data_IF_434035873596
#
_entry.id   IF_434035873596
#
_cell.length_a   1.000
_cell.length_b   1.000
_cell.length_c   1.000
_cell.angle_alpha   90.00
_cell.angle_beta   90.00
_cell.angle_gamma   90.00
#
_symmetry.space_group_name_H-M   'P 1'
#
loop_
_entity.id
_entity.type
_entity.pdbx_description
1 polymer ?
#
# COMPACT_ATOMS: atom_id res chain seq x y z
N UNK A 1 9.71 25.11 -4.84
CA UNK A 1 9.60 23.76 -3.98
C UNK A 1 11.10 23.66 -3.81
N UNK A 2 12.41 23.36 -5.01
CA UNK A 2 13.52 23.37 -4.42
C UNK A 2 14.15 24.60 -3.59
N UNK A 3 14.07 25.58 -3.22
CA UNK A 3 14.77 26.54 -2.78
C UNK A 3 14.00 26.24 -1.44
N UNK A 4 12.88 25.57 -0.82
CA UNK A 4 12.53 25.55 0.10
C UNK A 4 13.30 24.19 1.19
N UNK A 5 13.27 23.32 0.10
CA UNK A 5 13.86 22.03 0.29
C UNK A 5 15.88 22.66 0.37
N UNK A 6 16.60 23.31 -0.24
CA UNK A 6 17.57 23.61 0.10
C UNK A 6 17.89 24.26 1.48
N UNK A 7 17.07 24.84 1.74
CA UNK A 7 17.53 25.94 3.55
C UNK A 7 17.36 24.34 4.46
N UNK A 8 17.17 22.95 3.96
CA UNK A 8 17.37 21.78 4.83
C UNK A 8 18.78 20.95 4.39
N UNK A 9 18.31 20.98 2.89
CA UNK A 9 19.45 19.36 2.66
C UNK A 9 20.69 20.39 2.03
N UNK A 10 21.25 20.84 1.56
CA UNK A 10 22.52 22.34 1.18
C UNK A 10 22.50 21.32 -0.33
N UNK A 11 22.50 20.16 -0.99
CA UNK A 11 22.21 19.11 -1.93
C UNK A 11 21.56 18.61 -2.34
N UNK A 12 21.29 18.25 -3.24
CA UNK A 12 20.50 16.95 -3.49
C UNK A 12 21.09 15.33 -3.15
N UNK A 13 22.24 15.34 -3.21
CA UNK A 13 23.18 14.63 -2.71
C UNK A 13 22.93 14.15 -0.45
N UNK A 14 22.70 15.25 -0.28
CA UNK A 14 22.53 15.14 1.35
C UNK A 14 20.89 15.03 1.06
N UNK A 15 19.85 15.13 0.95
CA UNK A 15 18.77 14.33 1.20
C UNK A 15 18.52 13.51 0.54
N UNK A 16 18.78 12.73 -0.60
CA UNK A 16 19.45 11.18 -0.93
C UNK A 16 19.55 10.75 0.13
N UNK A 17 21.14 11.25 0.67
CA UNK A 17 21.31 9.91 1.62
C UNK A 17 20.69 9.57 3.21
N UNK A 18 19.82 11.25 2.85
CA UNK A 18 18.68 10.84 4.22
C UNK A 18 17.45 10.26 4.05
N UNK A 19 17.25 10.78 3.04
CA UNK A 19 16.07 9.98 2.58
C UNK A 19 16.16 8.09 2.09
N UNK A 20 17.11 7.76 1.17
CA UNK A 20 17.54 6.21 0.67
C UNK A 20 18.09 5.64 1.77
N UNK A 21 18.56 5.98 2.79
CA UNK A 21 19.44 5.16 3.58
C UNK A 21 18.48 3.90 4.29
N UNK A 22 17.29 3.90 4.22
CA UNK A 22 16.72 2.49 4.05
C UNK A 22 16.71 1.56 2.82
N UNK A 23 16.89 2.16 1.90
CA UNK A 23 16.58 1.52 0.38
C UNK A 23 18.23 1.16 0.00
N UNK A 24 18.96 2.11 0.21
CA UNK A 24 20.53 1.94 -0.20
C UNK A 24 21.23 0.64 -0.08
N UNK A 25 20.68 -0.65 0.91
CA UNK A 25 21.17 -1.65 1.23
C UNK A 25 20.62 -2.74 -0.49
N UNK A 26 19.86 -2.57 -0.99
CA UNK A 26 19.32 -2.83 -2.09
C UNK A 26 20.14 -2.52 -3.33
N UNK A 27 20.77 -1.91 -3.30
CA UNK A 27 21.61 -1.19 -4.51
C UNK A 27 22.80 -1.94 -4.30
N UNK A 28 23.40 -2.25 -5.47
CA UNK A 28 24.59 -2.96 -5.82
C UNK A 28 25.36 -2.08 -6.31
N UNK A 29 25.17 -1.16 -7.22
CA UNK A 29 25.78 0.16 -7.68
C UNK A 29 25.23 1.50 -7.88
N UNK A 30 25.23 2.06 -6.51
CA UNK A 30 24.66 3.56 -6.77
C UNK A 30 24.89 4.20 -7.85
N UNK A 31 26.17 4.38 -8.73
CA UNK A 31 25.86 5.56 -10.12
C UNK A 31 25.22 4.78 -10.82
N UNK A 32 25.17 3.71 -10.86
CA UNK A 32 24.16 3.09 -12.26
C UNK A 32 22.73 3.15 -11.82
N UNK A 33 22.32 3.09 -10.71
CA UNK A 33 20.80 3.20 -10.07
C UNK A 33 20.52 4.86 -10.14
N UNK A 34 21.71 5.63 -10.00
CA UNK A 34 21.45 7.19 -10.33
C UNK A 34 21.11 7.68 -11.44
N UNK A 35 21.32 6.95 -12.41
CA UNK A 35 21.69 7.56 -14.20
C UNK A 35 20.63 6.42 -14.58
N UNK A 36 19.57 5.73 -13.87
CA UNK A 36 18.42 4.77 -14.74
C UNK A 36 17.55 5.60 -15.13
N UNK A 37 17.34 5.65 -16.61
CA UNK A 37 16.12 6.39 -16.56
C UNK A 37 15.19 5.06 -16.74
N UNK A 38 13.85 5.90 -16.55
CA UNK A 38 12.20 5.47 -16.18
C UNK A 38 11.46 6.00 -16.79
N UNK A 39 10.54 5.34 -17.50
CA UNK A 39 9.46 5.89 -18.15
C UNK A 39 8.23 4.94 -17.72
N UNK A 40 7.36 5.95 -17.36
CA UNK A 40 5.68 5.40 -17.58
C UNK A 40 4.59 5.53 -18.08
N UNK A 41 4.19 5.06 -19.27
CA UNK A 41 3.28 5.28 -20.36
C UNK A 41 1.96 4.84 -19.65
N UNK A 42 1.12 5.88 -20.10
CA UNK A 42 -0.78 5.53 -19.40
C UNK A 42 -1.06 4.91 -21.00
N UNK A 43 -1.95 4.11 -20.99
CA UNK A 43 -2.41 4.15 -22.46
C UNK A 43 -3.49 5.15 -22.65
N UNK A 44 -3.73 6.02 -23.60
CA UNK A 44 -4.45 6.61 -24.22
C UNK A 44 -6.04 6.30 -24.20
N UNK A 45 -6.37 5.04 -24.38
CA UNK A 45 -7.76 4.06 -24.74
C UNK A 45 -8.33 4.38 -23.64
N UNK A 46 -7.68 4.05 -22.17
CA UNK A 46 -7.85 3.83 -21.28
C UNK A 46 -8.07 4.73 -19.98
N UNK A 47 -7.06 6.25 -20.43
CA UNK A 47 -6.48 7.08 -19.58
C UNK A 47 -7.77 7.69 -18.34
N UNK A 48 -8.88 7.64 -19.06
CA UNK A 48 -10.36 8.13 -18.81
C UNK A 48 -10.55 7.33 -17.07
N UNK A 49 -10.17 5.85 -17.33
CA UNK A 49 -10.75 5.15 -16.59
C UNK A 49 -10.60 5.54 -14.92
N UNK A 50 -11.28 5.19 -14.13
CA UNK A 50 -10.92 5.64 -12.53
C UNK A 50 -9.72 4.89 -11.98
N UNK A 51 -9.65 4.01 -12.58
CA UNK A 51 -8.88 2.62 -11.91
C UNK A 51 -7.29 2.56 -12.97
N UNK A 52 -7.14 3.09 -13.71
CA UNK A 52 -5.88 3.42 -14.53
C UNK A 52 -5.35 4.51 -14.33
N UNK A 53 -6.20 5.81 -13.93
CA UNK A 53 -5.84 7.09 -12.77
C UNK A 53 -4.96 6.35 -11.93
N UNK A 54 -5.59 5.93 -10.72
CA UNK A 54 -5.32 5.45 -9.37
C UNK A 54 -3.92 4.97 -9.37
N UNK A 55 -4.18 3.51 -11.22
CA UNK A 55 -2.46 3.12 -10.74
C UNK A 55 -1.57 3.59 -11.34
N UNK A 56 -1.98 5.05 -12.41
CA UNK A 56 -0.81 6.08 -12.49
C UNK A 56 -0.01 6.98 -11.79
N UNK A 57 -1.45 7.10 -10.58
CA UNK A 57 -1.00 7.89 -9.53
C UNK A 57 -0.42 7.30 -8.15
N UNK A 58 -0.61 5.94 -8.12
CA UNK A 58 -0.12 5.13 -7.08
C UNK A 58 1.65 5.23 -7.68
N UNK A 59 1.92 4.60 -8.67
CA UNK A 59 3.14 4.03 -9.33
C UNK A 59 3.96 5.09 -9.80
N UNK A 60 3.61 6.26 -10.36
CA UNK A 60 4.69 7.50 -10.33
C UNK A 60 5.16 7.66 -8.89
N UNK A 61 4.09 7.93 -7.62
CA UNK A 61 4.22 8.06 -6.29
C UNK A 61 5.25 7.11 -5.69
N UNK A 62 5.18 6.01 -6.07
CA UNK A 62 6.26 5.25 -5.39
C UNK A 62 7.59 5.33 -5.96
N UNK A 63 7.17 5.39 -7.56
CA UNK A 63 8.64 5.70 -8.43
C UNK A 63 9.40 6.66 -8.18
N UNK A 64 8.76 8.10 -7.57
CA UNK A 64 9.53 9.19 -7.07
C UNK A 64 10.05 8.75 -5.87
N UNK A 65 9.80 7.93 -5.21
CA UNK A 65 10.39 7.85 -3.44
C UNK A 65 11.68 7.35 -3.75
N UNK A 66 12.23 6.34 -4.85
CA UNK A 66 13.37 5.75 -5.35
C UNK A 66 14.32 6.16 -6.17
N UNK A 67 13.55 6.45 -7.44
CA UNK A 67 14.05 6.44 -9.12
C UNK A 67 14.09 8.41 -8.77
N UNK A 68 15.35 9.08 -9.44
CA UNK A 68 16.22 10.26 -9.51
C UNK A 68 15.47 11.24 -11.02
N UNK A 69 15.32 10.25 -12.10
CA UNK A 69 14.96 10.65 -13.34
C UNK A 69 13.74 9.62 -13.57
N UNK A 70 12.70 10.02 -13.89
CA UNK A 70 11.29 9.63 -14.19
C UNK A 70 10.79 10.31 -15.21
N UNK A 71 10.41 9.97 -16.56
CA UNK A 71 9.49 10.26 -17.71
C UNK A 71 8.18 9.34 -17.54
N UNK A 72 6.80 10.33 -17.88
CA UNK A 72 5.99 10.14 -17.90
C UNK A 72 5.07 10.66 -18.81
N UNK A 73 4.54 9.23 -19.97
CA UNK A 73 3.78 9.96 -20.94
C UNK A 73 2.43 9.72 -20.80
N UNK A 74 1.78 11.02 -20.13
CA UNK A 74 0.20 11.08 -19.53
C UNK A 74 -0.19 11.80 -21.04
N UNK A 75 -1.49 11.12 -21.75
CA UNK A 75 -2.11 11.42 -22.57
C UNK A 75 -3.19 12.79 -21.66
N UNK A 76 -3.39 14.04 -22.44
CA UNK A 76 -4.45 15.02 -21.98
C UNK A 76 -5.87 14.58 -21.74
N UNK A 77 -5.98 14.04 -20.59
CA UNK A 77 -7.36 13.87 -19.84
C UNK A 77 -7.45 14.20 -18.90
N UNK A 78 -8.76 14.41 -18.18
CA UNK A 78 -9.38 15.02 -17.32
C UNK A 78 -8.77 14.30 -16.10
N UNK A 79 -8.94 14.46 -14.79
CA UNK A 79 -8.55 14.11 -13.39
C UNK A 79 -10.30 13.96 -12.80
N UNK A 80 -10.53 12.30 -12.47
CA UNK A 80 -11.38 11.87 -12.76
C UNK A 80 -12.15 12.85 -11.03
N UNK A 81 -13.12 13.15 -11.00
CA UNK A 81 -13.83 14.16 -9.96
C UNK A 81 -13.74 13.55 -8.60
N UNK A 82 -13.40 12.71 -8.04
CA UNK A 82 -13.42 12.13 -6.54
C UNK A 82 -11.51 12.25 -6.48
N UNK A 83 -10.51 12.19 -7.54
CA UNK A 83 -9.20 12.63 -7.58
C UNK A 83 -8.53 13.94 -7.28
N UNK A 84 -9.50 14.58 -7.33
CA UNK A 84 -9.23 15.82 -7.89
C UNK A 84 -9.07 17.33 -6.66
N UNK A 85 -9.29 16.76 -5.53
CA UNK A 85 -8.91 17.55 -4.29
C UNK A 85 -9.07 18.53 -4.23
N UNK A 86 -10.03 19.07 -5.30
CA UNK A 86 -10.67 20.81 -5.01
C UNK A 86 -9.46 21.34 -5.95
N UNK A 87 -8.24 20.96 -6.23
CA UNK A 87 -7.16 21.87 -7.18
C UNK A 87 -6.78 21.45 -8.50
N UNK A 88 -6.79 20.21 -8.71
CA UNK A 88 -6.61 19.84 -10.12
C UNK A 88 -7.69 19.59 -11.07
N UNK A 89 -7.29 19.53 -12.26
CA UNK A 89 -7.98 19.34 -13.35
C UNK A 89 -7.73 17.79 -14.55
N UNK A 90 -6.15 18.47 -14.28
CA UNK A 90 -5.76 17.06 -15.19
C UNK A 90 -4.63 16.23 -14.51
N UNK A 91 -5.03 14.91 -14.96
CA UNK A 91 -4.01 13.82 -14.55
C UNK A 91 -2.74 14.58 -14.51
N UNK A 92 -2.10 14.40 -15.44
CA UNK A 92 -0.54 15.57 -15.65
C UNK A 92 -0.55 15.74 -14.67
N UNK A 93 -1.52 17.36 -14.04
CA UNK A 93 -1.01 18.39 -13.03
C UNK A 93 -0.80 17.15 -12.02
N UNK A 94 -2.07 16.73 -11.16
CA UNK A 94 -2.02 15.88 -10.28
C UNK A 94 -0.54 14.94 -9.75
N UNK A 95 -0.13 13.92 -10.62
CA UNK A 95 0.85 13.57 -11.14
C UNK A 95 2.13 14.06 -11.18
N UNK A 96 2.13 15.05 -11.46
CA UNK A 96 3.77 15.99 -11.72
C UNK A 96 3.86 16.69 -9.94
N UNK A 97 2.61 17.28 -9.46
CA UNK A 97 2.46 17.98 -8.00
C UNK A 97 3.42 16.73 -6.91
N UNK A 98 2.52 15.25 -6.65
CA UNK A 98 2.79 14.40 -6.01
C UNK A 98 3.89 13.85 -6.41
N UNK A 99 5.06 13.72 -7.35
CA UNK A 99 6.31 13.40 -7.35
C UNK A 99 7.16 14.24 -6.92
N UNK A 100 6.70 15.85 -7.08
CA UNK A 100 7.84 16.87 -7.07
C UNK A 100 7.46 16.67 -5.63
N UNK A 101 6.50 16.76 -4.78
CA UNK A 101 6.32 16.71 -3.26
C UNK A 101 6.85 16.01 -2.43
N UNK A 102 6.64 14.67 -3.19
CA UNK A 102 7.95 13.40 -3.03
C UNK A 102 8.94 13.50 -3.03
N UNK A 103 9.80 13.95 -3.79
CA UNK A 103 11.14 14.43 -4.40
C UNK A 103 11.02 16.05 -5.40
N UNK A 104 11.97 16.85 -4.13
CA UNK A 104 12.08 18.65 -4.72
C UNK A 104 13.24 18.01 -5.57
N UNK A 105 13.87 17.25 -5.26
CA UNK A 105 15.50 17.60 -6.52
C UNK A 105 15.14 16.34 -8.01
N UNK A 106 14.34 15.60 -7.77
CA UNK A 106 13.97 14.96 -8.75
C UNK A 106 14.05 15.05 -10.47
N UNK A 107 14.42 14.89 -11.07
CA UNK A 107 14.07 15.19 -12.91
C UNK A 107 12.86 14.32 -12.88
N UNK A 108 11.69 14.83 -12.88
CA UNK A 108 10.07 14.69 -13.50
C UNK A 108 9.82 15.36 -14.29
N UNK A 109 9.74 14.49 -15.57
CA UNK A 109 9.07 14.93 -16.94
C UNK A 109 8.08 14.19 -17.48
N UNK A 110 6.61 15.08 -17.14
CA UNK A 110 5.61 14.92 -17.69
C UNK A 110 5.16 15.10 -18.98
N UNK A 111 5.27 14.78 -20.00
CA UNK A 111 4.93 14.62 -21.37
C UNK A 111 3.45 14.31 -22.35
N UNK A 112 3.21 14.53 -23.09
CA UNK A 112 2.10 14.04 -24.34
C UNK A 112 2.58 12.81 -24.72
N UNK A 113 3.57 13.34 -25.66
CA UNK A 113 4.30 12.09 -26.27
C UNK A 113 5.33 11.80 -26.25
N UNK A 114 5.42 10.44 -26.54
CA UNK A 114 6.93 9.63 -26.60
C UNK A 114 7.97 10.28 -27.14
N UNK A 115 9.14 10.89 -26.92
CA UNK A 115 10.39 11.05 -28.56
C UNK A 115 11.35 10.61 -27.78
N UNK A 116 11.67 9.67 -28.73
CA UNK A 116 12.84 8.87 -28.63
C UNK A 116 14.19 9.56 -28.94
N UNK A 117 14.99 9.50 -28.03
CA UNK A 117 16.23 10.06 -27.64
C UNK A 117 17.28 9.16 -27.56
N UNK A 118 16.92 6.92 -28.12
CA UNK A 118 17.82 6.54 -28.40
C UNK A 118 18.27 5.70 -26.99
N UNK A 119 18.01 6.39 -26.03
CA UNK A 119 18.60 5.91 -24.82
C UNK A 119 17.66 4.42 -24.29
N UNK A 120 18.48 3.46 -23.86
CA UNK A 120 17.56 2.86 -23.14
C UNK A 120 16.78 2.90 -21.92
N UNK A 121 15.38 2.95 -21.46
CA UNK A 121 14.81 3.58 -20.87
C UNK A 121 14.02 1.66 -20.43
N UNK A 122 14.14 1.89 -18.57
CA UNK A 122 13.10 0.72 -17.94
C UNK A 122 11.63 1.76 -18.07
N UNK A 123 10.30 0.77 -18.71
CA UNK A 123 9.49 0.74 -18.61
C UNK A 123 8.19 0.36 -18.47
N UNK A 124 7.56 0.94 -18.04
CA UNK A 124 6.11 0.32 -17.29
C UNK A 124 4.90 0.96 -17.77
N UNK A 125 3.97 0.13 -18.53
CA UNK A 125 3.12 0.51 -18.94
C UNK A 125 1.69 0.69 -18.04
N UNK A 126 0.53 1.67 -18.08
CA UNK A 126 -0.74 1.26 -17.30
C UNK A 126 -1.99 1.59 -18.11
N UNK A 127 -2.70 0.42 -18.44
CA UNK A 127 -3.51 0.03 -19.00
C UNK A 127 -3.69 -0.75 -19.74
N UNK A 128 -4.69 -1.13 -20.92
CA UNK A 128 -4.65 -2.08 -21.30
C UNK A 128 -3.92 -2.09 -22.46
N UNK A 129 -3.34 -1.32 -23.54
CA UNK A 129 -2.40 -1.57 -24.14
C UNK A 129 -2.85 -2.29 -25.32
N UNK A 130 -4.25 -2.60 -25.94
CA UNK A 130 -5.02 -3.38 -26.36
C UNK A 130 -3.83 -3.19 -28.51
N UNK A 131 -3.89 -2.05 -28.93
CA UNK A 131 -3.49 -1.96 -29.98
C UNK A 131 -1.72 -1.33 -29.97
N UNK A 132 -1.00 -1.72 -29.07
CA UNK A 132 0.21 -0.86 -29.01
C UNK A 132 1.08 -1.98 -29.91
N UNK A 133 1.77 -1.00 -30.55
CA UNK A 133 2.43 -1.71 -31.72
C UNK A 133 3.48 -1.04 -30.71
N UNK A 134 4.72 -2.06 -31.33
CA UNK A 134 6.25 -1.81 -30.54
C UNK A 134 6.38 -1.83 -28.96
N UNK A 135 5.74 -2.88 -28.86
CA UNK A 135 5.90 -2.93 -27.34
C UNK A 135 7.12 -3.69 -27.25
N UNK A 136 8.33 -3.47 -26.15
CA UNK A 136 9.28 -4.90 -26.66
C UNK A 136 9.39 -5.69 -25.43
N UNK A 137 9.91 -6.94 -25.49
CA UNK A 137 9.89 -8.16 -24.83
C UNK A 137 10.57 -7.74 -22.89
N UNK A 138 11.21 -7.05 -22.72
CA UNK A 138 11.06 -6.36 -21.06
C UNK A 138 10.39 -5.55 -20.50
N UNK A 139 8.75 -4.91 -21.60
CA UNK A 139 8.15 -3.83 -21.00
C UNK A 139 7.38 -4.42 -20.24
N UNK A 140 6.67 -4.13 -18.72
CA UNK A 140 5.67 -4.18 -18.36
C UNK A 140 4.42 -3.64 -18.16
N UNK A 141 3.69 -4.69 -18.25
CA UNK A 141 1.87 -3.96 -18.49
C UNK A 141 1.13 -4.25 -17.68
N UNK A 142 1.23 -3.15 -17.17
CA UNK A 142 -0.32 -3.34 -15.77
C UNK A 142 -1.66 -2.82 -15.93
N UNK A 143 -2.59 -3.99 -15.44
CA UNK A 143 -4.01 -3.48 -15.31
C UNK A 143 -4.46 -3.69 -14.09
N UNK A 144 -6.24 -3.46 -14.05
CA UNK A 144 -6.61 -4.21 -13.11
C UNK A 144 -8.24 -4.34 -13.57
N UNK A 145 -9.14 -5.18 -13.52
CA UNK A 145 -10.23 -6.25 -14.06
C UNK A 145 -10.64 -6.59 -12.72
N UNK A 146 -11.87 -6.04 -11.91
CA UNK A 146 -12.86 -6.42 -11.23
C UNK A 146 -12.34 -6.29 -9.28
N UNK A 147 -12.07 -7.60 -9.30
CA UNK A 147 -11.08 -7.87 -8.20
C UNK A 147 -9.58 -8.58 -8.47
N UNK A 148 -9.08 -8.20 -9.65
CA UNK A 148 -7.62 -8.77 -10.00
C UNK A 148 -6.62 -7.61 -10.31
N UNK A 149 -5.68 -7.73 -9.91
CA UNK A 149 -4.90 -7.10 -10.58
C UNK A 149 -4.17 -8.06 -11.61
N UNK A 150 -3.62 -7.39 -12.58
CA UNK A 150 -3.13 -7.63 -13.73
C UNK A 150 -1.68 -7.27 -14.08
N UNK A 151 -0.50 -8.31 -14.84
CA UNK A 151 0.71 -8.21 -15.11
C UNK A 151 0.93 -8.54 -16.11
N UNK A 152 1.39 -8.04 -17.42
CA UNK A 152 2.34 -8.82 -18.61
C UNK A 152 3.49 -8.37 -19.13
N UNK A 153 3.89 -9.53 -19.57
CA UNK A 153 5.68 -8.62 -20.55
C UNK A 153 5.25 -8.57 -21.88
N UNK A 154 5.75 -7.27 -22.63
CA UNK A 154 5.91 -7.45 -23.52
C UNK A 154 4.63 -7.29 -24.43
N UNK A 155 3.47 -7.85 -23.95
CA UNK A 155 2.32 -7.70 -24.22
C UNK A 155 1.18 -6.71 -23.97
N UNK A 156 0.26 -6.08 -24.50
CA UNK A 156 -0.74 -5.71 -23.77
C UNK A 156 -2.10 -6.77 -23.33
N UNK A 157 -2.97 -6.24 -22.97
CA UNK A 157 -4.25 -6.81 -22.57
C UNK A 157 -5.28 -7.10 -23.99
N UNK A 158 -5.56 -8.31 -24.05
CA UNK A 158 -6.75 -8.50 -25.31
C UNK A 158 -7.84 -8.87 -24.54
N UNK A 159 -9.33 -8.41 -24.94
CA UNK A 159 -10.46 -8.99 -24.17
C UNK A 159 -11.32 -7.99 -23.41
N UNK A 160 -11.95 -8.29 -22.04
CA UNK A 160 -12.79 -7.71 -21.54
C UNK A 160 -11.93 -7.40 -20.66
N UNK A 161 -11.26 -6.28 -20.79
CA UNK A 161 -10.50 -5.73 -19.92
C UNK A 161 -11.07 -4.42 -18.65
N UNK A 162 -11.84 -3.65 -19.72
CA UNK A 162 -12.67 -2.71 -19.40
C UNK A 162 -13.60 -2.60 -17.69
N UNK A 163 -13.53 -3.54 -17.64
CA UNK A 163 -14.22 -3.72 -16.57
C UNK A 163 -13.79 -2.49 -15.34
N UNK A 164 -14.71 -2.16 -14.46
CA UNK A 164 -14.58 -1.76 -13.42
C UNK A 164 -13.57 -2.15 -12.23
N UNK A 165 -11.91 -1.94 -11.80
CA UNK A 165 -11.93 -2.60 -10.67
C UNK A 165 -12.02 -2.44 -9.18
N UNK A 166 -11.59 -2.99 -8.19
CA UNK A 166 -11.36 -2.33 -7.12
C UNK A 166 -9.86 -1.63 -6.80
N UNK A 167 -10.09 -0.39 -6.06
CA UNK A 167 -8.97 0.21 -5.61
C UNK A 167 -8.22 -0.69 -5.02
N UNK A 168 -8.07 -1.72 -4.40
CA UNK A 168 -7.44 -2.09 -3.99
C UNK A 168 -6.25 -3.29 -5.50
N UNK A 169 -7.08 -3.80 -6.58
CA UNK A 169 -6.41 -4.44 -7.31
C UNK A 169 -5.89 -3.50 -8.09
N UNK A 170 -6.66 -2.25 -8.18
CA UNK A 170 -5.40 -1.29 -8.87
C UNK A 170 -4.07 -0.79 -7.93
N UNK A 171 -4.41 -0.72 -7.01
CA UNK A 171 -3.32 -0.64 -5.76
C UNK A 171 -2.21 -1.85 -5.98
N UNK A 172 -2.48 -2.52 -5.66
CA UNK A 172 -1.60 -4.37 -5.88
C UNK A 172 -1.03 -4.06 -7.51
N UNK A 173 -1.89 -3.79 -8.33
CA UNK A 173 -1.53 -3.63 -9.59
C UNK A 173 -0.14 -2.80 -9.79
N UNK A 174 -0.45 -1.12 -9.08
CA UNK A 174 0.78 -0.69 -9.58
C UNK A 174 2.16 -0.70 -8.11
N UNK A 175 1.49 -1.15 -7.27
CA UNK A 175 2.75 -2.09 -6.87
C UNK A 175 3.45 -2.97 -7.14
N UNK A 176 3.06 -3.87 -7.52
CA UNK A 176 3.67 -4.53 -8.23
C UNK A 176 4.40 -4.54 -9.87
N UNK A 177 3.96 -3.46 -10.55
CA UNK A 177 4.72 -2.56 -11.58
C UNK A 177 6.33 -2.10 -11.01
N UNK A 178 5.92 -1.26 -10.09
CA UNK A 178 6.85 -0.16 -9.26
C UNK A 178 8.02 -1.52 -8.73
N UNK A 179 7.26 -2.36 -8.43
CA UNK A 179 8.68 -3.34 -7.86
C UNK A 179 9.38 -4.04 -9.18
N UNK A 180 8.94 -4.28 -10.26
CA UNK A 180 9.29 -4.77 -11.11
C UNK A 180 10.24 -3.85 -11.95
N UNK A 181 9.48 -2.43 -11.97
CA UNK A 181 11.06 -1.24 -12.45
C UNK A 181 11.97 -1.51 -11.14
N UNK A 182 11.75 -1.34 -9.96
CA UNK A 182 13.10 -1.48 -9.38
C UNK A 182 13.89 -2.78 -9.42
N UNK A 183 13.34 -3.57 -9.24
CA UNK A 183 14.23 -4.71 -9.51
C UNK A 183 15.25 -4.81 -10.76
N UNK A 184 14.56 -4.32 -12.07
CA UNK A 184 15.50 -4.23 -13.32
C UNK A 184 16.00 -2.63 -13.01
N UNK A 185 15.85 -2.00 -12.00
CA UNK A 185 16.65 -0.47 -12.26
C UNK A 185 18.12 -1.29 -11.30
N UNK A 186 18.21 -1.63 -10.19
CA UNK A 186 19.44 -1.88 -9.30
C UNK A 186 19.65 -3.46 -9.70
N UNK A 187 19.30 -3.50 -10.70
CA UNK A 187 20.01 -5.31 -11.41
C UNK A 187 21.03 -6.16 -10.69
N UNK A 188 19.86 -6.56 -9.24
CA UNK A 188 20.73 -7.40 -8.70
C UNK A 188 20.76 -8.45 -8.93
N UNK A 189 22.03 -9.59 -8.49
CA UNK A 189 21.94 -10.38 -9.25
C UNK A 189 20.72 -11.66 -8.86
N UNK A 190 20.80 -11.70 -7.95
CA UNK A 190 19.78 -12.56 -7.34
C UNK A 190 18.10 -11.97 -7.54
N UNK A 191 17.99 -10.77 -8.18
CA UNK A 191 16.18 -10.31 -8.48
C UNK A 191 16.36 -10.42 -9.66
N UNK A 192 14.88 -11.61 -10.22
CA UNK A 192 14.74 -12.24 -10.59
C UNK A 192 13.57 -11.39 -11.34
N UNK A 193 13.03 -10.75 -12.62
CA UNK A 193 11.88 -10.00 -13.18
C UNK A 193 10.35 -10.35 -12.38
N UNK A 194 9.60 -10.07 -12.01
CA UNK A 194 8.30 -10.66 -11.75
C UNK A 194 7.90 -11.28 -12.98
N UNK A 195 7.17 -12.41 -12.86
CA UNK A 195 6.27 -13.36 -13.79
C UNK A 195 5.55 -12.17 -14.51
N UNK A 196 4.27 -12.52 -15.27
CA UNK A 196 3.11 -12.47 -15.63
C UNK A 196 2.19 -12.68 -14.56
N UNK A 197 1.28 -12.39 -14.26
CA UNK A 197 -0.13 -12.42 -13.32
C UNK A 197 -0.99 -12.39 -13.48
N UNK A 198 -2.13 -13.24 -13.11
CA UNK A 198 -3.48 -12.29 -12.45
C UNK A 198 -4.20 -12.94 -11.20
N UNK A 199 -3.77 -11.93 -10.18
CA UNK A 199 -3.92 -11.84 -8.80
C UNK A 199 -5.63 -11.58 -8.30
N UNK A 200 -6.30 -12.44 -7.67
CA UNK A 200 -7.71 -12.07 -7.56
C UNK A 200 -7.27 -11.58 -5.78
N UNK A 201 -7.53 -10.23 -5.86
CA UNK A 201 -7.83 -9.88 -4.44
C UNK A 201 -8.72 -10.08 -3.41
N UNK A 202 -9.69 -10.88 -4.41
CA UNK A 202 -11.26 -11.28 -3.30
C UNK A 202 -10.88 -12.52 -2.73
N UNK A 203 -10.55 -14.00 -3.51
CA UNK A 203 -9.97 -15.34 -3.24
C UNK A 203 -8.20 -15.17 -2.76
N UNK A 204 -7.82 -14.24 -2.96
CA UNK A 204 -6.47 -14.05 -2.79
C UNK A 204 -5.20 -15.51 -3.93
N UNK A 205 -5.77 -15.75 -4.47
CA UNK A 205 -5.37 -16.58 -5.82
C UNK A 205 -4.83 -16.19 -7.03
N UNK A 206 -3.39 -16.93 -7.50
CA UNK A 206 -3.45 -16.65 -8.87
C UNK A 206 -3.98 -17.45 -9.74
N UNK A 207 -4.71 -16.23 -10.70
CA UNK A 207 -5.72 -17.02 -11.97
C UNK A 207 -5.16 -17.39 -13.06
N UNK A 208 -5.47 -18.59 -13.42
CA UNK A 208 -4.82 -18.62 -14.77
C UNK A 208 -5.89 -18.23 -16.28
N UNK A 209 -6.36 -18.56 -16.43
CA UNK A 209 -8.19 -17.79 -17.74
C UNK A 209 -8.98 -18.56 -17.01
N UNK A 210 -10.15 -17.83 -16.87
CA UNK A 210 -10.62 -16.49 -16.83
C UNK A 210 -9.51 -15.63 -15.57
N UNK A 211 -9.18 -14.46 -16.67
CA UNK A 211 -8.06 -13.71 -15.51
C UNK A 211 -8.85 -13.01 -15.10
N UNK A 212 -10.47 -12.87 -14.49
CA UNK A 212 -11.14 -12.05 -13.65
C UNK A 212 -12.21 -13.05 -12.73
N UNK A 213 -12.36 -13.06 -11.58
CA UNK A 213 -12.87 -13.93 -11.12
C UNK A 213 -14.26 -14.10 -11.16
N UNK A 214 -15.25 -14.99 -11.52
CA UNK A 214 -16.67 -14.82 -12.28
C UNK A 214 -17.60 -14.75 -10.70
N UNK A 215 -16.89 -15.72 -9.67
CA UNK A 215 -17.66 -15.51 -8.20
C UNK A 215 -17.47 -14.22 -7.17
N UNK A 216 -16.82 -13.48 -8.14
CA UNK A 216 -16.67 -12.09 -6.98
C UNK A 216 -17.67 -10.83 -7.01
N UNK A 217 -17.99 -10.48 -6.22
CA UNK A 217 -19.28 -9.44 -6.54
C UNK A 217 -18.78 -8.31 -6.89
N UNK A 218 -19.71 -7.61 -7.68
CA UNK A 218 -19.15 -6.07 -8.43
C UNK A 218 -18.24 -5.19 -7.31
N UNK A 219 -17.19 -4.63 -8.07
CA UNK A 219 -16.13 -3.70 -7.04
C UNK A 219 -17.44 -2.77 -6.36
N UNK A 220 -16.95 -2.31 -4.63
CA UNK A 220 -17.76 -1.43 -4.43
C UNK A 220 -17.75 0.03 -4.70
N UNK A 221 -18.80 0.79 -5.03
CA UNK A 221 -18.43 2.40 -5.13
C UNK A 221 -18.06 3.30 -4.32
N UNK A 222 -17.86 2.79 -3.18
CA UNK A 222 -17.21 3.46 -2.24
C UNK A 222 -17.09 2.31 -1.04
N UNK A 223 -15.75 3.55 -0.16
CA UNK A 223 -15.33 2.63 1.50
C UNK A 223 -15.96 3.52 2.03
N UNK A 224 -16.99 2.42 2.66
CA UNK A 224 -17.59 2.79 4.41
C UNK A 224 -16.94 2.22 5.43
N UNK A 225 -16.52 3.35 5.74
CA UNK A 225 -15.36 2.73 7.32
C UNK A 225 -16.35 1.99 8.71
N UNK A 226 -17.63 3.22 8.75
CA UNK A 226 -18.00 3.37 10.09
C UNK A 226 -17.48 3.59 10.98
N UNK A 227 -17.61 3.21 12.22
CA UNK A 227 -16.60 3.93 13.23
C UNK A 227 -15.24 2.81 13.23
N UNK A 228 -13.89 3.58 12.21
CA UNK A 228 -12.44 2.49 12.19
C UNK A 228 -11.44 3.30 13.32
N UNK A 229 -10.88 2.42 13.73
CA UNK A 229 -9.63 2.81 14.26
C UNK A 229 -8.53 2.39 13.50
N UNK A 230 -7.58 2.96 13.45
CA UNK A 230 -6.15 3.28 12.59
C UNK A 230 -5.03 3.51 13.49
N UNK A 231 -4.80 2.16 14.17
CA UNK A 231 -3.35 2.67 15.06
C UNK A 231 -2.10 2.21 14.23
N UNK A 232 -1.44 3.23 13.90
CA UNK A 232 0.19 3.11 13.31
C UNK A 232 -0.16 3.34 11.87
N UNK A 233 0.03 5.06 11.78
CA UNK A 233 0.07 5.89 10.34
C UNK A 233 2.27 6.01 9.71
N UNK A 234 2.21 4.56 9.82
CA UNK A 234 3.33 4.40 9.73
C UNK A 234 3.46 4.20 8.12
N UNK A 235 4.58 3.81 7.22
CA UNK A 235 4.84 3.10 5.66
C UNK A 235 3.35 2.27 5.11
N UNK A 236 2.66 1.33 5.70
CA UNK A 236 1.90 0.67 5.66
C UNK A 236 0.46 1.58 5.66
N UNK A 237 -0.07 2.24 6.96
CA UNK A 237 -0.98 3.01 7.20
C UNK A 237 -1.13 4.03 6.43
N UNK A 238 -0.01 5.01 6.08
CA UNK A 238 0.23 6.49 4.94
C UNK A 238 -0.30 5.84 3.82
N UNK A 239 0.04 4.05 2.99
CA UNK A 239 -0.54 3.96 1.99
C UNK A 239 -1.57 3.38 1.86
N UNK A 240 -2.41 2.67 2.51
CA UNK A 240 -3.63 2.51 2.51
C UNK A 240 -4.50 3.61 2.88
N UNK A 241 -4.32 4.53 3.76
CA UNK A 241 -5.01 6.11 3.85
C UNK A 241 -4.98 6.64 2.40
N UNK A 242 -3.68 6.49 1.43
CA UNK A 242 -3.50 7.19 0.14
C UNK A 242 -4.61 6.37 -0.91
N UNK A 243 -4.34 4.93 -0.57
CA UNK A 243 -5.64 3.95 -1.61
C UNK A 243 -6.62 4.76 -1.31
N UNK A 244 -7.10 4.47 0.27
CA UNK A 244 -8.80 4.80 0.46
C UNK A 244 -8.87 6.26 0.14
N UNK A 245 -8.00 7.44 -0.37
CA UNK A 245 -8.49 8.52 -1.02
C UNK A 245 -9.00 8.47 -2.07
N UNK A 246 -8.70 7.73 -2.52
CA UNK A 246 -9.27 7.53 -4.30
C UNK A 246 -10.28 6.53 -4.56
N UNK A 247 -11.03 6.66 -3.07
CA UNK A 247 -12.46 5.99 -3.19
C UNK A 247 -13.24 6.90 -2.21
N UNK A 248 -14.58 7.42 -2.29
CA UNK A 248 -15.85 8.06 -2.31
C UNK A 248 -15.33 7.03 -0.59
N UNK A 249 -15.17 8.32 0.04
CA UNK A 249 -15.52 7.41 1.68
C UNK A 249 -16.57 8.09 2.40
N UNK A 250 -17.00 7.24 3.73
CA UNK A 250 -17.77 7.51 4.54
C UNK A 250 -17.80 7.04 5.77
N UNK A 251 -18.62 7.42 6.98
CA UNK A 251 -18.18 6.83 8.34
C UNK A 251 -17.16 7.93 8.91
N UNK A 252 -16.42 6.83 9.92
CA UNK A 252 -15.92 7.72 10.88
C UNK A 252 -14.38 7.14 11.02
N UNK A 253 -13.25 7.95 11.31
CA UNK A 253 -11.53 6.99 11.22
C UNK A 253 -11.15 8.14 12.51
N UNK A 254 -10.54 7.14 13.31
CA UNK A 254 -9.99 7.46 14.41
C UNK A 254 -8.51 7.27 13.93
N UNK A 255 -7.46 8.15 14.25
CA UNK A 255 -6.19 7.73 13.72
C UNK A 255 -5.34 7.94 14.98
N UNK A 256 -4.10 6.83 15.26
CA UNK A 256 -3.11 6.51 16.69
C UNK A 256 -2.27 6.50 16.12
N UNK A 257 -1.10 7.72 16.14
CA UNK A 257 0.00 7.15 15.86
C UNK A 257 1.14 8.58 16.76
N UNK A 258 2.23 7.88 17.28
CA UNK A 258 3.12 8.98 18.20
C UNK A 258 4.28 9.49 17.39
N UNK A 259 4.03 8.99 16.26
CA UNK A 259 5.72 9.73 15.33
C UNK A 259 5.66 10.99 15.00
N UNK A 260 6.58 11.31 14.31
CA UNK A 260 6.25 12.42 13.13
C UNK A 260 7.07 11.68 11.91
N UNK A 261 6.80 12.50 10.94
CA UNK A 261 6.93 12.80 9.65
C UNK A 261 8.89 13.05 9.56
N UNK A 262 9.54 11.50 9.07
CA UNK A 262 10.97 12.09 9.13
C UNK A 262 11.39 11.92 7.20
N UNK A 263 12.32 12.73 7.34
CA UNK A 263 13.08 12.30 5.66
C UNK A 263 12.73 10.93 5.39
N UNK A 264 13.50 9.85 6.37
CA UNK A 264 13.55 9.13 6.17
C UNK A 264 11.92 7.98 5.81
N UNK A 265 11.34 8.21 5.61
CA UNK A 265 9.80 8.21 5.87
C UNK A 265 9.29 8.17 4.39
N UNK A 266 10.09 9.16 3.67
CA UNK A 266 10.05 9.67 2.38
C UNK A 266 10.46 8.51 1.40
N UNK A 267 10.81 7.56 1.62
CA UNK A 267 11.52 6.54 0.25
C UNK A 267 10.00 5.39 0.82
N UNK A 268 8.85 5.36 1.58
CA UNK A 268 8.10 4.31 1.63
C UNK A 268 6.26 4.79 1.81
N UNK A 269 6.28 5.84 2.12
CA UNK A 269 5.51 6.51 2.80
C UNK A 269 4.97 7.34 1.50
N UNK A 270 3.63 6.95 0.88
CA UNK A 270 3.09 7.79 -0.44
C UNK A 270 2.37 9.14 0.15
N UNK A 271 1.71 8.82 1.46
CA UNK A 271 0.91 10.68 1.71
C UNK A 271 1.56 11.86 2.08
N UNK A 272 3.09 11.46 2.53
CA UNK A 272 3.99 12.26 3.33
C UNK A 272 5.04 12.91 1.78
N UNK A 273 5.18 14.06 2.67
CA UNK A 273 5.83 15.18 1.64
C UNK A 273 6.94 15.83 1.94
N UNK A 274 8.11 15.69 1.78
CA UNK A 274 9.36 16.79 2.18
C UNK A 274 8.76 17.97 2.57
N UNK A 275 8.12 18.80 2.75
CA UNK A 275 7.35 19.81 3.12
C UNK A 275 7.05 19.30 5.10
N UNK A 276 6.28 18.03 4.56
CA UNK A 276 5.80 17.55 5.91
C UNK A 276 7.31 16.98 7.35
N UNK A 277 8.19 16.24 6.39
CA UNK A 277 9.71 16.25 7.18
C UNK A 277 9.92 16.96 7.11
N UNK A 278 10.04 18.41 6.80
CA UNK A 278 10.74 19.31 6.81
C UNK A 278 10.02 20.26 7.80
N UNK A 279 9.05 20.20 8.44
CA UNK A 279 8.46 20.73 9.69
C UNK A 279 8.57 20.00 10.74
N UNK A 280 8.75 18.46 10.53
CA UNK A 280 8.60 17.26 11.63
C UNK A 280 7.26 17.46 12.10
N UNK A 281 6.35 17.56 10.95
CA UNK A 281 4.51 17.61 11.45
C UNK A 281 4.16 15.93 11.87
N UNK A 282 3.27 16.02 12.91
CA UNK A 282 2.58 14.64 13.50
C UNK A 282 2.10 14.29 12.34
N UNK A 283 2.79 12.51 12.13
CA UNK A 283 1.85 11.87 11.14
C UNK A 283 -0.06 11.52 11.26
N UNK A 284 -0.41 11.88 12.17
CA UNK A 284 -1.90 11.67 12.20
C UNK A 284 -2.11 13.19 12.02
N UNK A 285 -1.50 13.97 12.04
CA UNK A 285 -2.22 15.51 12.09
C UNK A 285 -2.22 15.55 10.01
N UNK A 286 -1.43 14.97 9.75
CA UNK A 286 -0.78 15.02 7.89
C UNK A 286 -2.05 14.56 7.81
N UNK A 287 -2.00 12.95 8.44
CA UNK A 287 -3.25 11.96 7.61
C UNK A 287 -5.00 12.62 7.75
N UNK A 288 -4.92 13.61 9.64
CA UNK A 288 -6.25 14.17 9.11
C UNK A 288 -6.51 15.33 8.31
N UNK A 289 -5.52 15.65 7.51
CA UNK A 289 -5.31 17.12 7.00
C UNK A 289 -5.61 16.65 5.48
N UNK A 290 -4.59 15.54 5.03
CA UNK A 290 -4.89 15.01 3.66
C UNK A 290 -6.01 14.47 3.10
N UNK A 291 -7.21 13.76 4.89
CA UNK A 291 -8.72 13.01 4.14
C UNK A 291 -9.59 14.78 4.55
N UNK A 292 -9.07 15.79 4.75
CA UNK A 292 -10.15 16.80 4.87
C UNK A 292 -10.98 17.24 3.91
N UNK A 293 -10.47 16.61 2.52
CA UNK A 293 -11.92 16.96 1.48
C UNK A 293 -13.00 15.62 1.51
N UNK A 294 -12.97 14.75 1.73
CA UNK A 294 -13.68 13.63 2.38
C UNK A 294 -14.66 13.74 3.23
N UNK A 295 -15.82 13.43 2.61
CA UNK A 295 -17.06 13.68 3.95
C UNK A 295 -17.01 12.61 4.94
N UNK A 296 -16.14 12.46 5.46
CA UNK A 296 -15.50 11.51 6.88
C UNK A 296 -15.35 12.48 7.81
N UNK A 297 -15.71 12.19 9.13
CA UNK A 297 -15.42 12.67 10.51
C UNK A 297 -14.00 11.76 10.67
N UNK A 298 -13.17 12.74 11.21
CA UNK A 298 -11.69 12.31 11.77
C UNK A 298 -11.01 12.51 12.41
N UNK A 299 -10.51 12.43 13.37
CA UNK A 299 -10.55 12.35 14.71
C UNK A 299 -8.35 12.09 14.55
N UNK A 300 -7.54 12.96 15.00
CA UNK A 300 -5.62 12.59 14.76
C UNK A 300 -5.90 12.64 16.72
N UNK A 301 -5.38 11.82 17.05
CA UNK A 301 -4.21 11.20 18.67
C UNK A 301 -2.93 11.16 18.30
N UNK A 302 -2.33 11.99 18.55
CA UNK A 302 -0.56 11.49 18.97
C UNK A 302 -0.19 11.06 20.17
N UNK A 303 0.20 9.91 20.21
CA UNK A 303 0.33 9.13 21.65
C UNK A 303 0.67 7.44 21.19
N UNK A 304 0.78 6.89 22.46
CA UNK A 304 1.46 5.11 22.01
C UNK A 304 0.37 4.55 22.39
N UNK A 305 0.41 3.37 21.74
CA UNK A 305 -0.94 2.75 21.65
C UNK A 305 -0.82 2.42 23.28
N UNK A 306 -0.08 2.45 24.14
CA UNK A 306 -0.34 1.85 25.70
C UNK A 306 -1.23 3.03 26.31
N UNK A 307 -0.73 4.50 25.99
CA UNK A 307 -1.25 5.57 26.49
C UNK A 307 -2.83 5.37 26.22
N UNK A 308 -3.24 4.85 25.35
CA UNK A 308 -4.93 5.10 25.05
C UNK A 308 -5.24 4.09 24.56
N UNK A 309 -5.01 2.48 24.85
CA UNK A 309 -5.33 1.26 24.45
C UNK A 309 -6.58 0.75 25.49
N UNK A 310 -6.83 1.54 26.25
CA UNK A 310 -8.11 1.56 27.45
C UNK A 310 -9.34 2.54 27.07
N UNK A 311 -8.97 3.59 26.59
CA UNK A 311 -9.78 4.26 26.18
C UNK A 311 -10.57 3.77 24.68
N UNK A 312 -9.51 3.07 23.61
CA UNK A 312 -9.60 2.72 22.40
C UNK A 312 -11.01 2.06 22.71
N UNK A 313 -10.78 0.70 23.61
CA UNK A 313 -11.37 0.04 24.37
C UNK A 313 -12.95 0.43 24.89
N UNK A 314 -12.71 0.86 25.37
CA UNK A 314 -14.25 1.69 25.80
C UNK A 314 -14.90 2.25 24.54
N UNK A 315 -14.58 2.83 23.41
CA UNK A 315 -14.94 3.42 22.59
C UNK A 315 -15.81 2.23 21.51
N UNK A 316 -17.24 2.04 20.59
CA UNK A 316 -17.37 1.09 19.83
C UNK A 316 -16.94 1.13 18.84
N UNK A 317 -16.07 0.78 18.28
CA UNK A 317 -14.77 0.78 17.06
C UNK A 317 -15.98 -0.72 16.14
N UNK A 318 -16.30 -0.46 14.92
CA UNK A 318 -16.85 -1.59 14.33
C UNK A 318 -15.29 -2.48 13.69
N UNK A 319 -14.56 -1.75 13.33
CA UNK A 319 -13.08 -2.07 12.95
C UNK A 319 -11.82 -1.31 13.25
N UNK A 320 -10.88 -2.27 13.73
CA UNK A 320 -9.42 -2.08 14.32
C UNK A 320 -8.27 -2.30 13.31
N UNK A 321 -7.64 -1.45 12.42
CA UNK A 321 -6.61 -1.40 11.69
C UNK A 321 -5.23 -1.47 12.63
N UNK A 322 -4.60 -2.66 12.58
CA UNK A 322 -3.68 -2.28 13.86
C UNK A 322 -2.17 -2.71 12.72
N UNK A 323 -1.58 -1.77 12.96
CA UNK A 323 -0.65 -1.29 11.96
C UNK A 323 0.62 -1.04 12.94
N UNK A 324 0.41 -0.67 14.04
CA UNK A 324 1.82 -0.31 15.03
C UNK A 324 2.63 -1.50 14.91
N UNK A 325 3.93 -0.96 15.23
CA UNK A 325 5.01 -1.53 15.11
C UNK A 325 5.61 -1.99 16.34
N UNK A 326 4.36 -1.69 17.74
CA UNK A 326 4.59 -2.11 19.44
C UNK A 326 4.26 -3.80 18.98
N UNK A 327 5.24 -4.28 19.99
CA UNK A 327 5.01 -5.32 20.80
C UNK A 327 3.30 -5.54 21.92
N UNK A 328 3.40 -4.61 22.35
CA UNK A 328 2.37 -4.73 22.73
C UNK A 328 0.99 -4.39 22.38
N UNK A 329 0.85 -3.66 21.06
CA UNK A 329 0.00 -3.62 20.84
C UNK A 329 -0.66 -4.95 20.04
N UNK A 330 0.16 -5.65 19.21
CA UNK A 330 -0.40 -6.82 18.94
C UNK A 330 -0.68 -7.88 19.77
N UNK A 331 0.30 -8.01 21.23
CA UNK A 331 -0.17 -8.70 22.50
C UNK A 331 -1.42 -8.32 22.72
N UNK A 332 -1.68 -7.18 22.74
CA UNK A 332 -2.98 -6.70 24.10
C UNK A 332 -4.06 -6.42 22.68
N UNK A 333 -4.25 -5.98 22.00
CA UNK A 333 -5.71 -6.44 20.59
C UNK A 333 -6.34 -7.06 21.14
N UNK A 334 -5.98 -8.88 21.07
CA UNK A 334 -7.49 -9.73 21.00
C UNK A 334 -8.08 -9.95 22.47
N UNK A 335 -7.24 -8.53 23.81
CA UNK A 335 -7.73 -8.91 24.84
C UNK A 335 -8.55 -7.98 25.02
N UNK A 336 -8.71 -6.47 24.20
CA UNK A 336 -9.64 -5.33 23.98
C UNK A 336 -10.59 -5.83 23.17
N UNK A 337 -11.07 -7.30 22.61
CA UNK A 337 -12.48 -7.48 22.25
C UNK A 337 -12.91 -6.73 20.79
N UNK A 338 -11.89 -6.36 19.92
CA UNK A 338 -12.44 -5.52 19.07
C UNK A 338 -14.07 -6.53 18.07
N UNK A 339 -14.62 -5.85 17.63
CA UNK A 339 -14.87 -6.90 16.75
C UNK A 339 -14.48 -7.25 15.40
N UNK A 340 -14.06 -6.65 14.99
CA UNK A 340 -12.69 -7.13 13.43
C UNK A 340 -11.43 -6.59 13.54
N UNK A 341 -10.13 -7.50 13.36
CA UNK A 341 -9.46 -6.70 13.73
C UNK A 341 -8.69 -6.95 12.07
N UNK A 342 -8.18 -5.76 11.24
CA UNK A 342 -7.28 -6.14 10.20
C UNK A 342 -5.64 -5.39 10.20
N UNK A 343 -5.05 -6.34 9.46
CA UNK A 343 -3.96 -6.42 9.76
C UNK A 343 -2.79 -6.20 8.50
N UNK A 344 -1.73 -5.64 8.42
CA UNK A 344 -1.16 -5.78 6.96
C UNK A 344 0.54 -5.53 7.42
N UNK A 345 1.56 -6.48 7.18
CA UNK A 345 2.41 -6.21 7.56
C UNK A 345 3.59 -6.44 5.75
N UNK A 346 4.75 -5.87 6.22
CA UNK A 346 6.26 -6.44 5.24
C UNK A 346 6.95 -6.97 5.79
N UNK A 347 7.89 -7.52 5.74
CA UNK A 347 8.95 -8.66 5.98
C UNK A 347 10.25 -8.36 5.43
N UNK A 348 11.08 -9.33 5.62
CA UNK A 348 12.39 -9.70 4.87
C UNK A 348 12.09 -10.33 4.13
N UNK A 349 13.13 -10.59 2.91
CA UNK A 349 12.73 -11.31 1.39
C UNK A 349 11.91 -10.57 0.68
N UNK A 350 11.54 -9.09 1.24
CA UNK A 350 10.70 -8.49 0.04
C UNK A 350 9.15 -8.70 -0.04
N UNK A 351 8.82 -9.66 1.38
CA UNK A 351 7.27 -9.78 1.44
C UNK A 351 6.43 -8.79 1.85
N UNK A 352 5.34 -9.15 1.42
CA UNK A 352 4.05 -7.98 1.84
C UNK A 352 2.81 -9.07 2.02
N UNK A 353 2.24 -8.98 3.11
CA UNK A 353 1.12 -9.58 3.75
C UNK A 353 -0.42 -8.77 4.57
N UNK A 354 -1.28 -9.19 4.06
CA UNK A 354 -2.48 -8.86 5.34
C UNK A 354 -3.42 -9.99 5.72
N UNK A 355 -4.12 -9.59 7.14
CA UNK A 355 -4.68 -10.68 7.54
C UNK A 355 -5.96 -10.22 8.29
N UNK A 356 -6.84 -10.77 8.42
CA UNK A 356 -8.50 -10.60 9.07
C UNK A 356 -8.79 -11.62 10.75
N UNK A 357 -8.86 -10.77 11.45
CA UNK A 357 -9.43 -11.58 12.32
C UNK A 357 -11.02 -11.33 12.48
N UNK A 358 -11.35 -12.09 12.70
CA UNK A 358 -13.21 -11.86 13.10
C UNK A 358 -13.53 -12.91 14.18
N UNK A 359 -13.93 -12.58 15.54
CA UNK A 359 -13.65 -13.26 16.93
C UNK A 359 -14.53 -14.43 16.50
N UNK A 360 -14.04 -15.37 17.38
CA UNK A 360 -14.53 -17.12 17.15
C UNK A 360 -14.56 -17.89 15.93
N UNK A 361 -14.20 -17.19 15.18
CA UNK A 361 -14.52 -17.94 13.31
C UNK A 361 -12.75 -17.70 13.06
N UNK A 362 -12.50 -16.72 13.23
CA UNK A 362 -10.66 -16.87 12.90
C UNK A 362 -9.76 -16.62 13.75
N UNK A 363 -8.03 -17.05 13.59
CA UNK A 363 -7.63 -16.60 14.40
C UNK A 363 -6.69 -15.40 14.60
N UNK A 364 -6.17 -15.63 16.16
CA UNK A 364 -5.98 -13.84 16.46
C UNK A 364 -4.59 -13.57 16.27
N UNK A 365 -4.24 -12.40 16.50
CA UNK A 365 -3.21 -12.01 16.15
C UNK A 365 -1.82 -12.66 17.16
N UNK A 366 -2.30 -13.32 18.34
CA UNK A 366 -1.08 -13.84 18.87
C UNK A 366 -1.01 -15.16 18.68
N UNK A 367 -2.25 -15.96 17.17
CA UNK A 367 -2.00 -17.02 16.63
C UNK A 367 -1.13 -17.26 16.12
N UNK A 368 -0.91 -15.93 14.85
CA UNK A 368 0.22 -15.43 14.26
C UNK A 368 1.78 -15.09 14.62
N UNK A 369 1.63 -14.63 15.74
CA UNK A 369 2.79 -14.46 16.42
C UNK A 369 3.75 -15.56 16.83
N UNK A 370 4.91 -15.92 16.24
CA UNK A 370 5.46 -16.98 16.90
C UNK A 370 6.14 -16.52 18.27
N UNK A 371 6.10 -17.41 18.76
CA UNK A 371 6.88 -17.28 20.65
C UNK A 371 8.56 -17.40 20.32
N UNK A 372 9.53 -16.55 20.95
CA UNK A 372 8.82 -15.40 21.92
C UNK A 372 8.64 -14.46 20.83
N UNK A 373 7.69 -13.22 20.84
CA UNK A 373 7.66 -12.43 19.95
C UNK A 373 8.62 -11.30 19.63
N UNK A 374 9.83 -11.74 20.29
CA UNK A 374 11.08 -10.59 19.97
C UNK A 374 11.79 -10.82 19.34
N UNK A 375 11.30 -12.59 18.58
CA UNK A 375 12.33 -12.74 17.31
C UNK A 375 11.60 -12.34 15.38
N UNK A 376 10.40 -11.71 15.79
CA UNK A 376 9.46 -11.23 14.54
C UNK A 376 9.78 -9.82 14.23
N UNK A 377 10.66 -9.16 14.30
CA UNK A 377 10.94 -7.88 13.58
C UNK A 377 12.08 -8.17 12.55
N UNK A 378 11.54 -8.72 11.41
CA UNK A 378 12.20 -9.15 10.13
C UNK A 378 12.50 -7.64 9.21
N UNK A 379 13.60 -6.84 9.28
CA UNK A 379 13.50 -5.69 7.79
C UNK A 379 12.90 -5.77 6.87
N UNK A 380 12.04 -5.12 6.29
CA UNK A 380 10.99 -4.66 4.80
C UNK A 380 12.42 -5.35 3.80
N UNK A 381 13.80 -5.16 4.21
CA UNK A 381 14.36 -6.04 3.20
C UNK A 381 15.98 -6.47 4.13
N UNK A 382 16.69 -7.35 3.55
CA UNK A 382 17.66 -7.89 4.59
C UNK A 382 18.84 -6.88 5.37
N UNK A 383 18.98 -7.33 6.09
CA UNK A 383 20.01 -6.14 6.99
C UNK A 383 19.42 -5.26 7.46
N UNK A 384 20.12 -4.81 9.05
CA UNK A 384 19.97 -4.31 9.25
C UNK A 384 21.29 -2.19 8.71
N UNK A 385 20.79 -1.44 8.79
CA UNK A 385 21.54 -0.28 8.69
C UNK A 385 21.97 0.45 9.68
N UNK A 386 23.31 0.41 9.81
CA UNK A 386 23.78 1.30 10.61
C UNK A 386 23.76 2.85 10.13
N UNK A 387 22.96 3.59 10.72
CA UNK A 387 22.97 4.96 9.91
C UNK A 387 23.89 6.26 10.14
N UNK A 388 24.39 5.90 11.83
CA UNK A 388 25.09 6.67 12.05
C UNK A 388 25.89 5.60 13.40
N UNK A 389 26.80 5.32 13.92
CA UNK A 389 27.59 4.63 15.24
C UNK A 389 27.00 4.71 16.56
N UNK A 390 25.97 5.91 16.36
CA UNK A 390 25.40 6.34 17.86
C UNK A 390 23.95 6.07 17.64
N UNK A 391 23.57 5.64 16.65
CA UNK A 391 21.96 5.09 16.40
C UNK A 391 21.58 3.66 16.42
N UNK A 392 20.95 3.06 16.85
CA UNK A 392 20.57 1.68 16.43
C UNK A 392 20.08 1.42 15.10
N UNK A 393 20.70 0.20 14.58
CA UNK A 393 20.27 -0.05 13.33
C UNK A 393 18.94 -0.29 12.86
N UNK A 394 18.81 0.62 11.37
CA UNK A 394 17.32 0.83 10.61
C UNK A 394 16.76 -0.36 9.86
N UNK A 395 15.91 -0.83 10.02
CA UNK A 395 15.67 -2.01 9.02
C UNK A 395 15.30 -1.00 7.36
N UNK A 396 15.54 -2.04 6.52
CA UNK A 396 15.46 -2.06 4.96
C UNK A 396 13.83 -1.66 5.18
N UNK A 397 13.56 -0.38 3.90
CA UNK A 397 11.73 -0.37 3.37
C UNK A 397 11.82 -0.16 2.16
N UNK A 398 11.30 -0.60 1.53
CA UNK A 398 10.47 -0.29 0.47
C UNK A 398 9.23 -0.02 0.06
N UNK A 399 9.07 0.95 -1.05
CA UNK A 399 8.09 1.80 -1.31
C UNK A 399 6.68 0.86 -1.67
N UNK A 400 6.85 -0.03 -2.26
CA UNK A 400 5.89 -0.94 -3.32
C UNK A 400 5.63 -2.03 -2.09
N UNK A 401 6.35 -2.65 -1.53
CA UNK A 401 5.87 -3.48 0.05
C UNK A 401 5.06 -2.62 0.73
N UNK A 402 5.10 -2.00 1.07
CA UNK A 402 4.18 -0.76 1.93
C UNK A 402 2.75 -0.73 1.15
N UNK A 403 2.98 0.13 -0.11
CA UNK A 403 1.96 -0.09 -1.33
C UNK A 403 0.53 -1.27 -0.95
N UNK A 404 1.41 -2.05 -1.91
CA UNK A 404 1.10 -3.63 -1.74
C UNK A 404 0.65 -4.33 -0.69
N UNK A 405 1.22 -4.17 0.87
CA UNK A 405 0.21 -4.74 2.20
C UNK A 405 -0.89 -3.95 2.21
N UNK A 406 -0.98 -2.60 1.64
CA UNK A 406 -1.96 -1.62 2.36
C UNK A 406 -2.59 -2.02 1.07
N UNK A 407 -2.77 -2.37 -0.26
CA UNK A 407 -3.96 -2.78 -1.03
C UNK A 407 -4.45 -3.72 -0.78
N UNK A 408 -3.68 -5.17 -0.10
CA UNK A 408 -4.38 -6.09 0.27
C UNK A 408 -5.15 -6.06 1.63
N UNK A 409 -4.77 -5.41 2.81
CA UNK A 409 -5.83 -5.07 3.33
C UNK A 409 -6.71 -3.84 2.93
N UNK A 410 -6.77 -2.98 2.04
CA UNK A 410 -7.83 -2.45 1.83
C UNK A 410 -8.91 -3.52 0.81
N UNK A 411 -8.33 -4.72 0.33
CA UNK A 411 -9.19 -5.87 -0.20
C UNK A 411 -10.04 -6.16 1.38
N UNK A 412 -9.09 -6.79 2.20
CA UNK A 412 -9.94 -7.18 3.39
C UNK A 412 -11.08 -6.51 3.65
N UNK A 413 -10.75 -5.10 3.99
CA UNK A 413 -11.60 -4.16 4.17
C UNK A 413 -12.79 -4.23 3.34
N UNK A 414 -12.69 -3.71 1.90
CA UNK A 414 -13.93 -4.12 1.19
C UNK A 414 -14.90 -5.23 1.46
N UNK A 415 -14.26 -6.15 1.48
CA UNK A 415 -14.78 -7.83 1.88
C UNK A 415 -15.35 -7.86 2.86
N UNK A 416 -15.61 -6.93 3.81
CA UNK A 416 -16.29 -6.44 5.16
C UNK A 416 -17.68 -6.65 4.79
N UNK A 417 -18.11 -6.04 2.96
CA UNK A 417 -19.27 -5.70 3.08
C UNK A 417 -20.03 -6.81 2.13
N UNK A 418 -19.31 -7.72 2.10
CA UNK A 418 -20.10 -9.17 1.09
C UNK A 418 -20.57 -10.21 1.95
N UNK A 419 -21.43 -10.97 1.95
CA UNK A 419 -22.01 -11.87 2.50
C UNK A 419 -21.45 -12.98 3.01
N UNK A 420 -20.02 -13.60 1.97
CA UNK A 420 -19.36 -14.75 1.96
C UNK A 420 -18.22 -14.66 2.41
N UNK A 421 -17.87 -13.92 3.65
CA UNK A 421 -16.30 -13.99 4.42
C UNK A 421 -15.93 -15.51 5.07
N UNK A 422 -16.86 -16.15 5.52
CA UNK A 422 -17.21 -17.77 5.75
C UNK A 422 -16.00 -18.38 4.78
N UNK A 423 -15.97 -18.46 3.85
CA UNK A 423 -15.37 -19.44 2.60
C UNK A 423 -13.98 -18.83 2.05
N UNK A 424 -13.34 -17.34 2.27
CA UNK A 424 -12.11 -17.03 2.13
C UNK A 424 -11.15 -16.79 2.81
N UNK A 425 -9.81 -16.72 2.53
CA UNK A 425 -8.94 -16.71 3.69
C UNK A 425 -9.17 -15.71 4.33
N UNK A 426 -8.33 -15.63 5.16
CA UNK A 426 -8.00 -14.26 6.59
C UNK A 426 -6.82 -14.59 6.47
N UNK A 427 -5.90 -14.59 5.36
CA UNK A 427 -4.39 -14.18 5.96
C UNK A 427 -4.04 -14.55 4.60
N UNK A 428 -2.92 -13.67 3.86
CA UNK A 428 -2.50 -13.75 2.83
C UNK A 428 -0.90 -13.20 2.81
N UNK A 429 -0.15 -13.40 2.25
CA UNK A 429 1.18 -12.78 1.62
C UNK A 429 2.04 -13.59 0.90
N UNK A 430 3.08 -12.84 0.34
CA UNK A 430 3.89 -12.97 -1.11
C UNK A 430 5.36 -12.58 -0.80
N UNK A 431 6.17 -12.91 -1.18
CA UNK A 431 7.62 -12.87 -1.04
C UNK A 431 7.90 -12.17 -2.69
N UNK A 432 8.94 -11.54 -2.95
CA UNK A 432 8.77 -10.88 -4.58
C UNK A 432 10.40 -10.57 -4.29
N UNK A 433 11.75 -11.07 -3.91
CA UNK A 433 12.72 -10.59 -4.26
C UNK A 433 13.12 -12.02 -4.99
N UNK A 434 12.38 -13.22 -5.25
CA UNK A 434 13.53 -14.39 -6.10
C UNK A 434 12.49 -14.27 -7.20
N UNK A 435 11.69 -13.66 -7.82
CA UNK A 435 10.91 -13.70 -8.84
C UNK A 435 10.23 -14.63 -9.29
N UNK A 436 9.68 -15.08 -8.02
CA UNK A 436 8.17 -16.62 -7.68
C UNK A 436 7.26 -14.90 -7.69
N UNK A 437 6.03 -14.83 -7.53
CA UNK A 437 4.97 -14.07 -7.39
C UNK A 437 4.53 -16.18 -6.89
N UNK A 438 5.05 -15.88 -5.55
CA UNK A 438 4.37 -16.96 -4.64
C UNK A 438 3.52 -16.53 -3.74
N UNK A 439 2.40 -16.53 -3.85
CA UNK A 439 0.87 -16.05 -3.36
C UNK A 439 0.49 -17.38 -2.29
N UNK A 440 0.70 -17.20 -1.07
CA UNK A 440 0.34 -18.05 0.22
C UNK A 440 -1.15 -17.04 0.36
N UNK A 441 -1.88 -18.10 0.05
CA UNK A 441 -3.56 -17.61 0.91
C UNK A 441 -3.81 -19.00 1.86
N UNK A 442 -4.26 -18.27 3.66
CA UNK A 442 -4.57 -19.29 4.57
C UNK A 442 -5.51 -18.94 4.80
N UNK A 443 -7.27 -20.14 5.17
CA UNK A 443 -7.76 -19.69 5.91
C UNK A 443 -7.26 -20.70 7.60
N UNK A 444 -7.85 -19.62 8.59
CA UNK A 444 -6.74 -20.27 9.46
C UNK A 444 -8.00 -19.82 10.91
N UNK A 445 -8.15 -20.77 11.26
CA UNK A 445 -9.57 -20.74 12.42
C UNK A 445 -9.14 -20.50 14.01
N UNK A 446 -9.61 -19.79 14.41
CA UNK A 446 -9.61 -19.80 16.12
C UNK A 446 -9.14 -21.00 16.56
N UNK A 447 -7.90 -20.72 17.46
CA UNK A 447 -7.03 -21.73 18.34
C UNK A 447 -8.14 -21.84 19.64
N UNK A 448 -8.39 -23.08 20.03
CA UNK A 448 -8.93 -23.56 20.98
C UNK A 448 -8.22 -23.27 22.45
N UNK A 449 -6.69 -23.40 22.42
CA UNK A 449 -5.96 -23.14 23.39
C UNK A 449 -4.91 -22.03 23.37
N UNK A 450 -5.34 -20.64 22.57
CA UNK A 450 -4.87 -19.75 22.45
C UNK A 450 -5.78 -18.54 23.46
N UNK A 451 -5.03 -17.79 24.17
CA UNK A 451 -5.68 -17.39 25.18
C UNK A 451 -6.79 -16.11 24.53
N UNK A 452 -6.12 -15.53 23.30
CA UNK A 452 -6.77 -13.90 22.68
C UNK A 452 -8.02 -15.10 21.74
N UNK A 453 -7.68 -15.80 21.65
CA UNK A 453 -9.09 -16.48 21.14
C UNK A 453 -10.13 -16.82 21.78
N UNK A 454 -9.65 -17.50 23.30
CA UNK A 454 -10.44 -17.76 24.12
C UNK A 454 -11.30 -16.48 25.10
N UNK A 455 -11.00 -15.21 24.91
CA UNK A 455 -11.30 -13.91 25.31
C UNK A 455 -12.36 -13.80 24.56
N UNK A 456 -12.38 -14.29 23.14
CA UNK A 456 -13.22 -14.05 22.61
C UNK A 456 -14.54 -14.94 22.39
N UNK A 457 -14.51 -15.63 22.81
CA UNK A 457 -15.87 -16.77 23.24
C UNK A 457 -16.43 -16.01 25.11
N UNK A 458 -15.86 -15.23 25.57
CA UNK A 458 -16.56 -15.27 26.66
C UNK A 458 -17.64 -14.64 26.51
N UNK A 459 -18.47 -14.66 27.68
CA UNK A 459 -19.75 -13.53 27.78
C UNK A 459 -19.15 -12.22 27.72
N UNK A 460 -18.27 -11.50 27.82
CA UNK A 460 -17.33 -10.51 28.59
C UNK A 460 -17.86 -9.72 26.71
N UNK A 461 -17.23 -10.62 25.83
CA UNK A 461 -17.22 -10.30 24.46
C UNK A 461 -18.53 -9.98 23.69
N UNK A 462 -19.11 -11.39 24.09
CA UNK A 462 -20.59 -11.44 23.81
C UNK A 462 -21.62 -9.60 23.83
N UNK A 463 -21.24 -9.29 25.22
CA UNK A 463 -21.92 -7.58 25.71
C UNK A 463 -21.45 -7.13 25.23
N UNK A 464 -19.88 -7.04 24.98
CA UNK A 464 -19.08 -5.94 24.40
C UNK A 464 -18.77 -5.79 22.62
N UNK A 465 -18.32 -6.93 22.91
CA UNK A 465 -17.45 -6.96 21.39
C UNK A 465 -18.35 -7.52 20.05
N UNK A 466 -19.87 -7.56 20.30
CA UNK A 466 -20.51 -8.10 19.26
C UNK A 466 -21.77 -7.06 19.34
N UNK A 467 -21.47 -5.89 19.53
CA UNK A 467 -22.37 -4.78 19.18
C UNK A 467 -21.48 -3.87 18.26
N UNK A 468 -22.07 -3.34 16.52
CA UNK A 468 -21.86 -3.15 15.80
C UNK A 468 -21.91 -3.08 14.41
N UNK A 469 -21.60 -2.86 13.49
CA UNK A 469 -22.08 -2.97 12.04
C UNK A 469 -21.89 -4.74 11.74
N UNK A 470 -20.65 -5.24 11.49
CA UNK A 470 -20.44 -6.37 11.62
C UNK A 470 -20.86 -7.49 12.72
N UNK A 471 -21.33 -7.33 13.80
CA UNK A 471 -21.56 -8.35 14.39
C UNK A 471 -22.46 -9.74 14.14
N UNK A 472 -22.79 -9.50 13.06
CA UNK A 472 -23.49 -10.73 12.84
C UNK A 472 -22.90 -11.76 11.98
N UNK A 473 -21.05 -11.28 11.26
CA UNK A 473 -20.23 -12.22 11.21
C UNK A 473 -19.96 -12.86 12.64
N UNK A 474 -19.94 -12.25 14.05
CA UNK A 474 -19.61 -12.90 15.19
C UNK A 474 -20.36 -13.65 15.65
N UNK A 475 -21.63 -13.77 15.73
CA UNK A 475 -22.82 -14.35 16.18
C UNK A 475 -23.01 -15.01 15.53
N UNK A 476 -23.11 -15.56 13.89
CA UNK A 476 -23.56 -16.54 13.48
C UNK A 476 -22.54 -17.79 13.47
N UNK A 477 -21.63 -18.00 14.40
CA UNK A 477 -20.72 -19.17 14.31
C UNK A 477 -21.27 -20.04 15.38
#
# INVERSE_FOLDING_TARGET
MKQAALQRWPSAEAFYRERDNRTLLEVANLADYAQREIEIRIDPSSAGQPTVQAMALLAANLTARWARNVRLIVPEVALCPQFRRGRYHLLAERIKDEMQTADPFGDFQVKEIAHSNGRPRLRLLIGAFQQAHGLQPEDFVINAAGWSALGRRGQGFHGEFDLPATMAAAGLAASLGAADLFKRAIGHPGAQWLPEFSWSTWSHRLLTEPFVEAEAPPPPPHLDLGETLLAGVGAVGSAFLYLADLMPLRGSLTLLDRDKVETSNLNRSPMFTFKDALAASDKTAIAHSYLAHQNIYTQAIVGAWREHSGRMAEHPFDVWISLTNEDAAWAEVPFLLPPIVLQATTTSGWGMGAGRHIPRREDCTLCRLPRPAAQFRGPCAEGNIAVEESKPPVQGALPFLSAGAASLLLAEYLKLEGSSLAALPNEVGTDLRYGLLAVIANKRAALRHCRGCAVSQSQLWQSRGGRGRFSDYSLAA
#
